data_IF_298805271084
#
_entry.id   IF_298805271084
#
_cell.length_a   1.000
_cell.length_b   1.000
_cell.length_c   1.000
_cell.angle_alpha   90.00
_cell.angle_beta   90.00
_cell.angle_gamma   90.00
#
_symmetry.space_group_name_H-M   'P 1'
#
loop_
_entity.id
_entity.type
_entity.pdbx_description
1 polymer ?
#
# COMPACT_ATOMS: atom_id res chain seq x y z
N UNK A 1 15.84 21.69 21.11
CA UNK A 1 14.74 21.22 20.58
C UNK A 1 14.14 19.93 21.20
N UNK A 2 13.32 20.31 22.25
CA UNK A 2 12.79 19.15 22.93
C UNK A 2 11.91 18.20 21.68
N UNK A 3 12.42 17.52 21.13
CA UNK A 3 11.03 16.26 20.22
C UNK A 3 10.18 15.92 21.31
N UNK A 4 9.01 16.18 20.96
CA UNK A 4 7.90 15.92 21.70
C UNK A 4 7.64 14.74 21.18
N UNK A 5 6.92 13.61 21.88
CA UNK A 5 6.57 12.16 21.44
C UNK A 5 5.43 12.30 20.36
N UNK A 6 4.66 13.15 20.69
CA UNK A 6 3.25 13.70 20.16
C UNK A 6 4.04 14.13 18.38
N UNK A 7 5.04 15.07 18.10
CA UNK A 7 5.32 15.27 17.51
C UNK A 7 6.40 13.86 15.90
N UNK A 8 6.86 13.24 17.65
CA UNK A 8 7.37 12.12 16.73
C UNK A 8 6.24 10.67 16.13
N UNK A 9 5.55 10.84 16.96
CA UNK A 9 4.08 10.25 16.44
C UNK A 9 3.10 10.38 15.34
N UNK A 10 2.89 11.97 15.36
CA UNK A 10 2.30 12.67 14.16
C UNK A 10 3.52 12.28 12.75
N UNK A 11 4.28 12.55 12.69
CA UNK A 11 5.49 12.30 11.83
C UNK A 11 5.29 10.82 11.21
N UNK A 12 5.75 9.72 12.32
CA UNK A 12 5.61 8.29 11.94
C UNK A 12 3.86 7.72 11.50
N UNK A 13 2.67 9.00 11.92
CA UNK A 13 1.61 8.46 10.98
C UNK A 13 1.35 8.46 9.79
N UNK A 14 1.61 10.00 8.96
CA UNK A 14 1.57 10.21 7.83
C UNK A 14 2.77 9.11 6.89
N UNK A 15 3.77 9.01 7.53
CA UNK A 15 4.29 7.58 6.48
C UNK A 15 3.41 6.15 6.97
N UNK A 16 2.89 5.55 7.88
CA UNK A 16 2.37 4.74 7.88
C UNK A 16 1.21 4.38 7.09
N UNK A 17 0.19 5.37 7.09
CA UNK A 17 -0.77 4.98 6.60
C UNK A 17 -0.57 4.70 4.88
N UNK A 18 0.70 5.85 4.24
CA UNK A 18 0.21 5.84 2.68
C UNK A 18 1.36 4.12 2.68
N UNK A 19 2.41 3.70 3.75
CA UNK A 19 2.67 2.53 3.22
C UNK A 19 1.93 1.12 3.49
N UNK A 20 0.92 1.07 4.35
CA UNK A 20 0.00 0.36 4.27
C UNK A 20 -0.75 -0.04 2.96
N UNK A 21 -1.27 0.77 2.64
CA UNK A 21 -1.73 1.16 1.31
C UNK A 21 -1.20 0.26 -0.15
N UNK A 22 -0.31 0.89 -0.03
CA UNK A 22 0.86 0.36 -1.08
C UNK A 22 1.24 -0.73 -0.95
N UNK A 23 1.69 -1.26 0.58
CA UNK A 23 2.08 -2.55 0.03
C UNK A 23 1.31 -2.90 -0.05
N UNK A 24 -0.49 -3.31 0.55
CA UNK A 24 -1.18 -3.91 0.38
C UNK A 24 -1.61 -4.04 -1.24
N UNK A 25 -1.48 -3.11 -2.09
CA UNK A 25 -1.46 -3.23 -3.90
C UNK A 25 -0.90 -3.78 -4.09
N UNK A 26 1.07 -3.53 -4.14
CA UNK A 26 2.28 -4.11 -4.80
C UNK A 26 1.90 -5.63 -4.31
N UNK A 27 1.43 -5.97 -2.96
CA UNK A 27 1.57 -7.42 -3.02
C UNK A 27 0.39 -8.49 -3.52
N UNK A 28 -1.11 -7.24 -4.11
CA UNK A 28 -2.06 -7.72 -4.81
C UNK A 28 -1.86 -8.05 -5.87
N UNK A 29 -1.40 -6.97 -6.54
CA UNK A 29 -0.89 -6.42 -7.73
C UNK A 29 -0.19 -7.95 -8.68
N UNK A 30 -0.92 -8.05 -9.93
CA UNK A 30 -0.18 -9.26 -10.42
C UNK A 30 1.18 -9.30 -11.61
N UNK A 31 1.06 -8.01 -11.79
CA UNK A 31 2.52 -7.12 -12.04
C UNK A 31 3.88 -8.00 -11.56
N UNK A 32 3.40 -7.49 -9.96
CA UNK A 32 4.87 -7.56 -8.73
C UNK A 32 4.87 -9.28 -8.55
N UNK A 33 3.67 -10.32 -8.82
CA UNK A 33 3.27 -11.30 -8.28
C UNK A 33 3.65 -11.98 -9.00
N UNK A 34 4.63 -12.13 -9.76
CA UNK A 34 5.49 -13.50 -10.63
C UNK A 34 6.68 -13.45 -10.02
N UNK A 35 7.04 -15.21 -10.46
CA UNK A 35 8.50 -15.70 -9.18
C UNK A 35 9.47 -14.75 -9.32
N UNK A 36 9.28 -14.08 -9.82
CA UNK A 36 10.77 -13.11 -10.66
C UNK A 36 10.88 -11.85 -9.01
N UNK A 37 10.30 -11.46 -8.68
CA UNK A 37 9.96 -10.64 -7.22
C UNK A 37 9.88 -10.71 -6.10
N UNK A 38 11.14 -11.51 -5.31
CA UNK A 38 10.47 -11.82 -3.72
C UNK A 38 9.97 -11.34 -2.85
N UNK A 39 9.37 -11.58 -2.03
CA UNK A 39 8.59 -11.07 -0.98
C UNK A 39 9.30 -9.78 -0.24
N UNK A 40 10.73 -9.80 -0.35
CA UNK A 40 11.43 -9.00 0.65
C UNK A 40 11.47 -7.79 -0.62
N UNK A 41 11.88 -8.19 -1.65
CA UNK A 41 11.59 -7.08 -2.72
C UNK A 41 10.41 -6.61 -2.98
N UNK A 42 9.60 -6.84 -3.16
CA UNK A 42 8.11 -6.57 -2.84
C UNK A 42 8.16 -5.44 -1.99
N UNK A 43 8.72 -5.86 -0.88
CA UNK A 43 8.52 -4.46 0.77
C UNK A 43 9.30 -3.37 0.00
N UNK A 44 10.88 -4.04 0.00
CA UNK A 44 11.39 -2.57 -0.60
C UNK A 44 10.91 -1.70 -1.53
N UNK A 45 10.07 -2.05 -2.29
CA UNK A 45 9.33 -1.56 -3.87
C UNK A 45 8.05 -0.70 -3.08
N UNK A 46 7.30 -1.34 -1.92
CA UNK A 46 6.15 -0.56 -1.82
C UNK A 46 7.43 0.38 -0.63
N UNK A 47 7.93 0.25 0.26
CA UNK A 47 8.80 0.84 0.46
C UNK A 47 9.38 2.69 0.38
N UNK A 48 10.12 1.86 -1.20
CA UNK A 48 10.69 3.22 -1.72
C UNK A 48 9.63 3.56 -2.59
N UNK A 49 8.51 3.23 -3.23
CA UNK A 49 7.46 4.24 -3.67
C UNK A 49 6.38 5.26 -2.27
N UNK A 50 6.51 4.31 -0.90
CA UNK A 50 6.03 5.07 0.24
C UNK A 50 6.64 6.42 0.66
N UNK A 51 8.21 6.25 0.14
CA UNK A 51 8.95 7.49 0.95
C UNK A 51 8.81 8.29 -0.62
N UNK A 52 8.52 8.47 -1.94
CA UNK A 52 8.15 9.08 -2.76
C UNK A 52 6.89 10.09 -2.73
N UNK A 53 6.19 9.22 -2.43
CA UNK A 53 4.91 9.57 -2.78
C UNK A 53 3.87 10.70 -1.17
N UNK A 54 5.04 10.44 0.26
CA UNK A 54 4.94 11.15 1.33
C UNK A 54 4.81 12.41 0.83
N UNK A 55 6.05 13.20 0.40
CA UNK A 55 5.67 14.61 0.52
C UNK A 55 4.60 15.27 -0.69
N UNK A 56 4.36 14.46 -1.46
CA UNK A 56 3.20 14.44 -2.82
C UNK A 56 1.73 14.73 -1.94
N UNK A 57 1.28 13.97 -0.52
CA UNK A 57 0.41 14.38 0.28
C UNK A 57 0.21 15.70 0.40
N UNK A 58 -0.65 16.87 0.48
CA UNK A 58 -0.78 17.63 0.89
C UNK A 58 -1.11 18.18 2.19
N UNK A 59 -1.86 17.01 3.34
CA UNK A 59 -2.50 17.34 4.34
C UNK A 59 -1.71 16.60 4.63
N UNK A 60 -1.28 17.00 6.30
CA UNK A 60 -0.67 16.48 7.59
C UNK A 60 -1.61 15.37 7.83
N UNK A 61 -1.65 14.51 8.29
CA UNK A 61 -2.42 12.86 8.49
C UNK A 61 -3.15 13.56 9.68
N UNK A 62 -4.54 12.93 10.07
CA UNK A 62 -5.36 13.18 11.10
C UNK A 62 -3.99 12.68 12.42
N UNK A 63 -3.93 13.77 13.54
CA UNK A 63 -3.47 13.31 14.15
C UNK A 63 -3.79 12.37 15.30
N UNK A 64 -3.68 11.24 14.93
CA UNK A 64 -4.70 10.04 15.41
C UNK A 64 -3.33 9.19 15.81
N UNK A 65 -3.31 9.04 17.08
CA UNK A 65 -2.16 7.72 17.48
C UNK A 65 -2.16 6.46 16.58
N UNK A 66 -1.22 6.75 15.98
CA UNK A 66 -0.75 5.20 14.73
C UNK A 66 -0.82 3.82 15.88
N UNK A 67 -1.01 4.10 17.21
CA UNK A 67 -0.71 2.83 18.16
C UNK A 67 -2.50 3.07 19.18
N UNK A 68 -3.15 3.90 18.76
CA UNK A 68 -4.38 3.85 19.21
C UNK A 68 -5.16 2.56 18.63
N UNK A 69 -6.25 1.99 18.86
CA UNK A 69 -7.09 1.24 18.75
C UNK A 69 -7.57 1.69 17.49
N UNK A 70 -7.87 3.35 17.28
CA UNK A 70 -8.62 3.89 16.10
C UNK A 70 -7.51 4.03 15.14
N UNK A 71 -6.53 3.68 15.12
CA UNK A 71 -5.43 3.88 14.52
C UNK A 71 -5.04 2.42 14.00
N UNK A 72 -5.65 1.17 15.01
CA UNK A 72 -5.63 0.06 13.73
C UNK A 72 -6.72 -0.31 12.80
N UNK A 73 -8.18 0.35 13.33
CA UNK A 73 -9.28 0.76 12.05
C UNK A 73 -8.44 0.80 11.25
N UNK A 74 -7.93 2.22 10.78
CA UNK A 74 -7.50 3.38 10.10
C UNK A 74 -6.46 2.05 8.94
N UNK A 75 -5.55 1.56 9.74
CA UNK A 75 -4.73 0.01 8.66
C UNK A 75 -5.56 0.04 8.44
N UNK A 76 -6.65 -1.16 8.72
CA UNK A 76 -7.17 -2.33 8.30
C UNK A 76 -7.71 -1.35 6.80
N UNK A 77 -8.49 -0.34 6.91
CA UNK A 77 -8.95 0.20 5.88
C UNK A 77 -8.13 0.51 4.76
N UNK A 78 -7.16 0.55 5.21
CA UNK A 78 -6.12 1.11 3.85
C UNK A 78 -5.66 -0.24 3.17
N UNK A 79 -5.46 -1.35 4.19
CA UNK A 79 -4.77 -2.41 3.52
C UNK A 79 -6.23 -3.02 2.74
N UNK A 80 -7.45 -2.80 3.46
CA UNK A 80 -8.74 -2.96 2.27
C UNK A 80 -8.66 -2.11 0.89
N UNK A 81 -8.30 -0.71 1.19
CA UNK A 81 -8.15 -0.33 -0.33
C UNK A 81 -7.13 -0.79 -0.95
N UNK A 82 -6.18 -1.13 -0.45
CA UNK A 82 -5.05 -1.50 -1.50
C UNK A 82 -4.93 -2.77 -1.92
N UNK A 83 -5.90 -3.70 -1.01
CA UNK A 83 -6.20 -5.08 -1.72
C UNK A 83 -7.64 -4.82 -2.62
N UNK A 84 -8.10 -4.18 -2.48
CA UNK A 84 -9.42 -4.12 -3.45
C UNK A 84 -8.55 -3.35 -4.98
N UNK A 85 -7.58 -2.35 -5.05
CA UNK A 85 -7.02 -1.86 -6.11
C UNK A 85 -6.61 -3.26 -6.85
N UNK A 86 -5.36 -4.05 -6.11
CA UNK A 86 -4.78 -4.86 -6.61
C UNK A 86 -5.55 -5.77 -7.18
N UNK A 87 -6.73 -6.28 -6.60
CA UNK A 87 -7.65 -7.34 -6.77
C UNK A 87 -8.19 -7.08 -7.88
N UNK A 88 -8.49 -5.57 -8.10
CA UNK A 88 -8.90 -5.11 -9.48
C UNK A 88 -8.33 -5.25 -10.54
N UNK A 89 -6.91 -4.79 -10.60
CA UNK A 89 -5.75 -5.52 -11.73
C UNK A 89 -5.57 -6.72 -11.94
N UNK A 90 -5.67 -7.89 -10.66
CA UNK A 90 -5.88 -8.96 -10.87
C UNK A 90 -7.37 -9.54 -12.14
N UNK A 91 -8.14 -9.19 -11.88
CA UNK A 91 -9.46 -8.85 -12.47
C UNK A 91 -9.27 -8.57 -14.01
N UNK A 92 -8.29 -7.76 -14.59
CA UNK A 92 -8.34 -7.06 -15.60
C UNK A 92 -7.29 -8.01 -16.58
N UNK A 93 -5.92 -8.61 -15.98
CA UNK A 93 -5.25 -9.10 -16.24
C UNK A 93 -5.95 -10.61 -16.67
N UNK A 94 -6.91 -11.08 -15.75
CA UNK A 94 -6.93 -12.29 -16.39
C UNK A 94 -7.89 -12.27 -17.07
N UNK A 95 -8.83 -10.74 -17.44
CA UNK A 95 -9.52 -10.28 -18.79
C UNK A 95 -9.18 -11.16 -19.98
N UNK A 96 -7.58 -10.29 -20.05
CA UNK A 96 -6.55 -10.59 -20.83
C UNK A 96 -5.91 -12.07 -21.30
N UNK A 97 -6.03 -12.90 -20.23
CA UNK A 97 -5.58 -14.24 -20.05
C UNK A 97 -6.58 -14.91 -20.97
N UNK A 98 -8.14 -14.77 -20.63
CA UNK A 98 -8.94 -15.65 -20.77
C UNK A 98 -9.36 -15.67 -22.28
N UNK A 99 -9.33 -14.02 -22.47
CA UNK A 99 -9.49 -13.96 -23.82
C UNK A 99 -7.97 -14.17 -24.84
N UNK A 100 -7.24 -14.32 -24.14
CA UNK A 100 -5.88 -15.33 -25.56
C UNK A 100 -5.66 -16.58 -25.37
N UNK A 101 -6.60 -16.75 -24.36
CA UNK A 101 -7.00 -18.71 -24.74
C UNK A 101 -7.78 -18.73 -25.43
N UNK A 102 -9.28 -18.03 -25.69
CA UNK A 102 -9.74 -18.18 -26.28
C UNK A 102 -9.54 -18.17 -28.25
N UNK A 103 -8.64 -16.89 -28.00
CA UNK A 103 -8.22 -17.03 -29.55
C UNK A 103 -6.67 -18.11 -30.00
N UNK A 104 -6.54 -18.59 -29.16
CA UNK A 104 -5.23 -19.82 -29.19
C UNK A 104 -6.09 -21.23 -29.31
N UNK A 105 -7.20 -21.48 -29.11
CA UNK A 105 -8.26 -22.56 -29.13
C UNK A 105 -9.00 -22.30 -30.61
#
# INVERSE_FOLDING_TARGET
MQFTSAEITGILGSYIWPFFRIAALVMAAPIFSSNFVNMRSRLLIALAISIVIVPSIPNAAPAVEPLSGAGLLIVSHQILIGACMGFMLQLLFNAFIIAGQIVAM
#
